data_IF_544689666106
#
_entry.id   IF_544689666106
#
_cell.length_a   1.000
_cell.length_b   1.000
_cell.length_c   1.000
_cell.angle_alpha   90.00
_cell.angle_beta   90.00
_cell.angle_gamma   90.00
#
_symmetry.space_group_name_H-M   'P 1'
#
loop_
_entity.id
_entity.type
_entity.pdbx_description
1 polymer ?
#
# COMPACT_ATOMS: atom_id res chain seq x y z
N UNK A 1 34.65 -20.66 11.85
CA UNK A 1 34.26 -19.84 13.17
C UNK A 1 33.30 -20.93 13.67
N UNK A 2 33.37 -20.45 14.88
CA UNK A 2 32.66 -21.24 15.89
C UNK A 2 31.67 -20.05 16.62
N UNK A 3 30.41 -20.48 17.23
CA UNK A 3 29.56 -19.26 18.09
C UNK A 3 29.92 -19.50 19.51
N UNK A 4 30.49 -18.06 19.55
CA UNK A 4 30.50 -17.82 21.34
C UNK A 4 29.13 -17.89 22.15
N UNK A 5 29.22 -18.36 22.89
CA UNK A 5 27.85 -18.10 24.18
C UNK A 5 27.85 -17.03 24.55
N UNK A 6 26.93 -16.40 24.29
CA UNK A 6 26.58 -15.59 25.35
C UNK A 6 26.20 -13.85 24.72
N UNK A 7 25.46 -14.29 23.46
CA UNK A 7 25.91 -12.65 22.53
C UNK A 7 24.61 -12.44 22.40
N UNK A 8 23.88 -11.43 22.84
CA UNK A 8 22.55 -10.20 22.85
C UNK A 8 22.56 -10.84 20.87
N UNK A 9 21.52 -11.12 20.65
CA UNK A 9 21.10 -10.83 19.30
C UNK A 9 20.13 -9.35 19.30
N UNK A 10 20.71 -8.48 17.82
CA UNK A 10 19.98 -7.38 18.15
C UNK A 10 19.10 -6.86 16.76
N UNK A 11 17.61 -6.57 17.04
CA UNK A 11 17.16 -5.96 15.84
C UNK A 11 17.78 -4.68 15.31
N UNK A 12 18.03 -4.51 13.94
CA UNK A 12 18.37 -3.44 13.68
C UNK A 12 17.75 -2.64 12.42
N UNK A 13 16.63 -1.66 12.89
CA UNK A 13 15.92 -0.79 11.64
C UNK A 13 17.30 0.24 11.20
N UNK A 14 17.73 -0.47 9.71
CA UNK A 14 18.58 0.04 9.12
C UNK A 14 17.97 1.04 7.48
N UNK A 15 18.17 2.06 6.97
CA UNK A 15 17.64 3.22 6.17
C UNK A 15 19.17 3.40 5.30
N UNK A 16 18.94 2.56 3.98
CA UNK A 16 19.84 2.90 3.26
C UNK A 16 19.33 3.59 1.84
N UNK A 17 20.30 4.66 1.68
CA UNK A 17 20.37 6.01 0.72
C UNK A 17 21.15 4.74 -0.57
N UNK A 18 20.20 4.76 -1.44
CA UNK A 18 20.76 3.68 -2.76
C UNK A 18 20.58 4.62 -3.96
N UNK A 19 21.77 5.46 -4.70
CA UNK A 19 21.43 5.92 -5.76
C UNK A 19 22.44 5.47 -6.79
N UNK A 20 21.63 4.57 -7.83
CA UNK A 20 22.03 3.58 -8.63
C UNK A 20 23.17 4.59 -9.67
N UNK A 21 22.74 5.01 -10.33
CA UNK A 21 23.35 5.71 -11.38
C UNK A 21 24.58 6.74 -11.37
N UNK A 22 24.85 7.23 -10.00
CA UNK A 22 26.18 7.22 -9.36
C UNK A 22 27.19 6.42 -8.78
N UNK A 23 26.49 5.28 -8.81
CA UNK A 23 26.91 4.12 -7.79
C UNK A 23 27.15 4.41 -6.56
N UNK A 24 26.32 5.21 -5.90
CA UNK A 24 26.08 5.51 -4.07
C UNK A 24 25.71 4.97 -3.80
N UNK A 25 25.75 4.31 -2.90
CA UNK A 25 25.79 3.76 -1.35
C UNK A 25 25.63 4.02 0.04
N UNK A 26 24.60 4.88 0.33
CA UNK A 26 25.13 5.00 1.96
C UNK A 26 24.23 4.40 3.04
N UNK A 27 24.76 4.03 3.91
CA UNK A 27 23.54 3.92 5.36
C UNK A 27 23.35 4.98 6.18
N UNK A 28 21.94 5.70 5.78
CA UNK A 28 21.32 7.24 6.65
C UNK A 28 21.10 6.78 7.97
N UNK A 29 20.70 5.80 8.39
CA UNK A 29 20.23 5.70 9.64
C UNK A 29 20.58 4.07 9.92
N UNK A 30 20.91 3.95 10.92
CA UNK A 30 21.21 2.24 12.38
C UNK A 30 20.91 2.45 13.30
N UNK A 31 19.29 1.74 13.56
CA UNK A 31 18.76 2.09 15.20
C UNK A 31 18.82 0.15 15.61
N UNK A 32 19.43 -0.15 16.38
CA UNK A 32 19.70 -1.34 16.79
C UNK A 32 18.87 -1.70 18.43
N UNK A 33 18.26 -2.79 18.41
CA UNK A 33 17.98 -3.19 19.82
C UNK A 33 17.89 -4.08 20.14
N UNK A 34 18.25 -4.38 21.77
CA UNK A 34 18.52 -5.95 21.98
C UNK A 34 17.11 -6.68 22.18
N UNK A 35 16.91 -8.05 21.71
CA UNK A 35 16.08 -9.09 21.16
C UNK A 35 16.40 -9.56 22.39
N UNK A 36 15.61 -10.25 23.01
CA UNK A 36 15.32 -10.99 24.29
C UNK A 36 15.47 -12.30 24.00
N UNK A 37 16.25 -13.59 23.97
CA UNK A 37 16.04 -14.54 23.62
C UNK A 37 14.57 -15.50 23.52
N UNK A 38 13.71 -15.10 24.01
CA UNK A 38 12.09 -15.51 23.82
C UNK A 38 11.61 -15.38 22.93
N UNK A 39 12.19 -14.37 22.16
CA UNK A 39 11.46 -13.40 20.95
C UNK A 39 12.13 -14.09 19.74
N UNK A 40 13.34 -14.96 20.14
CA UNK A 40 14.15 -15.22 18.64
C UNK A 40 13.48 -16.50 18.33
N UNK A 41 12.39 -17.16 19.01
CA UNK A 41 11.79 -18.48 18.18
C UNK A 41 10.69 -18.22 17.23
N UNK A 42 10.12 -16.92 17.17
CA UNK A 42 9.40 -16.35 16.04
C UNK A 42 9.79 -15.05 15.17
N UNK A 43 11.35 -15.20 14.72
CA UNK A 43 11.67 -14.65 13.42
C UNK A 43 11.41 -15.18 12.13
N UNK A 44 10.52 -14.79 11.28
CA UNK A 44 10.14 -15.16 9.89
C UNK A 44 11.34 -13.87 9.36
N UNK A 45 12.37 -15.06 9.20
CA UNK A 45 13.04 -14.31 7.98
C UNK A 45 12.81 -13.43 6.60
N UNK A 46 12.85 -12.33 7.03
CA UNK A 46 12.12 -11.18 5.97
C UNK A 46 13.03 -11.62 4.42
N UNK A 47 12.17 -12.18 3.80
CA UNK A 47 12.63 -12.81 2.52
C UNK A 47 12.68 -11.35 1.66
N UNK A 48 13.56 -10.88 1.44
CA UNK A 48 13.62 -9.90 0.02
C UNK A 48 13.12 -10.88 -1.43
N UNK A 49 11.96 -9.89 -1.48
CA UNK A 49 11.33 -10.17 -2.77
C UNK A 49 10.06 -10.87 -2.42
N UNK A 50 9.72 -11.26 -1.39
CA UNK A 50 8.72 -11.57 -0.85
C UNK A 50 7.62 -10.82 -0.47
N UNK A 51 6.01 -10.75 -0.47
CA UNK A 51 5.50 -10.21 -0.05
C UNK A 51 5.35 -9.88 1.69
N UNK A 52 5.47 -8.49 2.12
CA UNK A 52 5.61 -7.61 3.46
C UNK A 52 4.53 -6.99 3.43
N UNK A 53 4.27 -7.02 4.77
CA UNK A 53 3.30 -6.09 5.38
C UNK A 53 3.88 -4.56 4.81
N UNK A 54 2.95 -3.49 4.72
CA UNK A 54 3.58 -2.27 4.28
C UNK A 54 1.97 -1.03 5.26
N UNK A 55 2.82 -0.01 5.70
CA UNK A 55 2.34 0.61 6.66
C UNK A 55 1.05 1.31 5.78
N UNK A 56 -0.51 1.47 5.81
CA UNK A 56 -1.24 2.65 4.84
C UNK A 56 -1.24 3.72 4.86
N UNK A 57 -0.47 4.03 6.11
CA UNK A 57 -0.04 5.65 6.07
C UNK A 57 1.65 6.36 5.57
N UNK A 58 2.37 5.13 4.77
CA UNK A 58 3.25 5.41 3.60
C UNK A 58 3.04 6.25 2.90
N UNK A 59 4.36 6.74 2.36
CA UNK A 59 3.91 8.18 1.48
C UNK A 59 3.86 7.31 -0.05
N UNK A 60 4.94 5.82 -0.26
CA UNK A 60 4.46 5.51 -1.42
C UNK A 60 3.20 4.77 -1.76
N UNK A 61 2.51 4.17 -0.49
CA UNK A 61 1.62 3.71 -0.10
C UNK A 61 0.12 4.67 -0.70
N UNK A 62 0.13 5.49 0.02
CA UNK A 62 -0.82 7.04 -0.40
C UNK A 62 -0.76 6.83 -1.75
N UNK A 63 0.42 7.43 -2.69
CA UNK A 63 0.56 7.57 -3.82
C UNK A 63 -0.07 6.78 -4.86
N UNK A 64 0.09 5.31 -4.62
CA UNK A 64 -0.62 4.06 -5.09
C UNK A 64 -2.13 4.29 -4.84
N UNK A 65 -2.52 4.07 -3.60
CA UNK A 65 -3.35 4.31 -3.85
C UNK A 65 -4.37 5.71 -4.52
N UNK A 66 -3.71 6.38 -4.12
CA UNK A 66 -4.20 8.23 -5.20
C UNK A 66 -4.53 7.60 -6.85
N UNK A 67 -3.13 6.97 -7.15
CA UNK A 67 -2.95 6.17 -8.44
C UNK A 67 -4.04 5.38 -9.12
N UNK A 68 -4.09 3.87 -8.42
CA UNK A 68 -5.10 3.36 -8.04
C UNK A 68 -6.74 3.71 -8.52
N UNK A 69 -7.19 5.29 -7.60
CA UNK A 69 -8.35 5.25 -7.66
C UNK A 69 -8.74 6.14 -8.89
N UNK A 70 -7.79 6.85 -9.34
CA UNK A 70 -7.66 7.90 -10.43
C UNK A 70 -7.93 6.53 -11.85
N UNK A 71 -7.38 5.73 -11.77
CA UNK A 71 -7.31 4.84 -12.77
C UNK A 71 -8.38 3.77 -12.85
N UNK A 72 -8.57 3.19 -11.43
CA UNK A 72 -10.39 2.56 -11.63
C UNK A 72 -11.26 3.61 -11.92
N UNK A 73 -11.50 5.08 -11.94
CA UNK A 73 -12.28 5.81 -11.86
C UNK A 73 -12.45 5.96 -13.82
N UNK A 74 -11.09 5.77 -14.04
CA UNK A 74 -11.01 5.85 -15.94
C UNK A 74 -11.31 4.31 -16.33
N UNK A 75 -11.13 3.18 -16.12
CA UNK A 75 -11.67 2.12 -16.43
C UNK A 75 -12.88 1.44 -16.14
N UNK A 76 -13.31 1.73 -15.05
CA UNK A 76 -15.14 1.80 -14.78
C UNK A 76 -16.45 2.14 -15.31
N UNK A 77 -16.86 1.30 -15.77
CA UNK A 77 -18.67 1.92 -16.38
C UNK A 77 -19.17 2.67 -15.54
N UNK A 78 -18.99 3.15 -14.22
CA UNK A 78 -19.25 3.96 -13.17
C UNK A 78 -19.72 5.31 -13.81
N UNK A 79 -21.45 5.74 -13.62
CA UNK A 79 -21.73 6.94 -14.36
C UNK A 79 -21.01 7.77 -12.98
N UNK A 80 -20.83 7.83 -11.76
CA UNK A 80 -20.62 8.63 -10.96
C UNK A 80 -18.73 8.17 -10.33
N UNK A 81 -18.35 9.28 -10.08
CA UNK A 81 -16.46 9.17 -9.51
C UNK A 81 -16.55 8.57 -7.82
N UNK A 82 -15.53 7.39 -7.87
CA UNK A 82 -15.35 6.93 -6.81
C UNK A 82 -14.33 7.63 -5.88
N UNK A 83 -14.64 7.83 -4.14
CA UNK A 83 -13.19 8.63 -3.31
C UNK A 83 -12.75 7.66 -2.78
N UNK A 84 -11.27 7.72 -2.54
CA UNK A 84 -10.56 6.57 -1.48
C UNK A 84 -11.27 7.00 -0.17
N UNK A 85 -11.94 6.12 0.62
CA UNK A 85 -12.33 6.53 1.84
C UNK A 85 -11.01 5.91 3.09
N UNK A 86 -10.39 4.48 2.79
CA UNK A 86 -9.76 3.90 3.52
C UNK A 86 -8.89 3.03 2.89
N UNK A 87 -7.18 3.07 3.11
CA UNK A 87 -6.51 1.87 2.59
C UNK A 87 -7.06 0.91 3.91
N UNK A 88 -7.44 -0.12 3.98
CA UNK A 88 -7.81 -1.38 5.08
C UNK A 88 -6.27 -2.10 4.80
N UNK A 89 -5.73 -2.28 3.98
CA UNK A 89 -5.05 -3.44 4.19
C UNK A 89 -3.59 -2.78 3.00
N UNK A 90 -2.30 -2.77 3.17
CA UNK A 90 -1.31 -2.76 2.40
C UNK A 90 -0.11 -3.97 2.35
N UNK A 91 0.42 -4.12 1.41
CA UNK A 91 1.36 -5.39 1.18
C UNK A 91 2.78 -4.70 -0.13
N UNK A 92 3.64 -4.72 0.08
CA UNK A 92 4.78 -4.60 -0.89
C UNK A 92 5.21 -5.70 -1.41
N UNK A 93 6.01 -5.80 -2.14
CA UNK A 93 6.98 -6.42 -2.78
C UNK A 93 7.76 -6.03 -4.01
N UNK A 94 9.19 -6.55 -3.51
CA UNK A 94 10.06 -5.76 -4.30
C UNK A 94 10.20 -6.97 -5.62
N UNK A 95 10.35 -6.48 -6.49
CA UNK A 95 10.18 -7.00 -7.85
C UNK A 95 11.51 -5.84 -8.97
N UNK A 96 11.89 -6.13 -10.06
CA UNK A 96 12.34 -5.06 -11.39
C UNK A 96 11.32 -3.81 -10.65
N UNK A 97 11.30 -3.39 -9.71
CA UNK A 97 10.35 -1.99 -9.51
C UNK A 97 9.28 -2.71 -7.71
N UNK A 98 8.21 -2.03 -7.68
CA UNK A 98 7.74 -2.28 -6.47
C UNK A 98 6.16 -2.83 -6.84
N UNK A 99 5.62 -3.52 -6.08
CA UNK A 99 3.93 -3.99 -6.14
C UNK A 99 3.18 -3.93 -5.19
N UNK A 100 2.45 -2.99 -4.96
CA UNK A 100 1.66 -2.13 -3.78
C UNK A 100 0.32 -3.21 -3.98
N UNK A 101 0.14 -3.70 -3.41
CA UNK A 101 -1.28 -4.97 -2.92
C UNK A 101 -1.82 -4.31 -2.16
N UNK A 102 -3.33 -3.56 -2.48
CA UNK A 102 -3.62 -2.63 -1.66
C UNK A 102 -5.41 -3.34 -1.50
N UNK A 103 -5.51 -3.28 -0.36
CA UNK A 103 -7.20 -3.51 -0.45
C UNK A 103 -7.77 -2.01 -0.06
N UNK A 104 -8.15 -1.58 -0.90
CA UNK A 104 -9.13 -0.32 -1.06
C UNK A 104 -10.59 0.04 -0.35
N UNK A 105 -10.92 0.79 0.48
CA UNK A 105 -12.25 0.76 0.51
C UNK A 105 -12.68 2.45 -0.16
N UNK A 106 -13.82 1.89 -1.27
CA UNK A 106 -13.99 3.28 -1.71
C UNK A 106 -15.65 3.73 -1.83
N UNK A 107 -15.98 5.34 -1.94
CA UNK A 107 -17.14 5.77 -1.56
C UNK A 107 -17.46 6.36 -2.84
N UNK A 108 -18.90 5.96 -3.03
CA UNK A 108 -19.63 6.60 -4.57
C UNK A 108 -19.24 8.08 -4.50
N UNK A 109 -19.40 8.75 -4.91
CA UNK A 109 -19.79 10.38 -4.94
C UNK A 109 -21.05 10.86 -5.83
N UNK A 110 -21.23 12.47 -5.68
CA UNK A 110 -21.70 12.92 -6.80
C UNK A 110 -21.51 13.37 -8.04
N UNK A 111 -20.55 13.39 -8.13
CA UNK A 111 -19.64 13.48 -9.21
C UNK A 111 -19.90 12.69 -10.56
N UNK A 112 -20.81 13.32 -11.51
CA UNK A 112 -20.75 12.65 -12.89
C UNK A 112 -19.29 12.24 -13.78
N UNK A 113 -18.81 10.90 -14.28
CA UNK A 113 -17.79 10.79 -15.06
C UNK A 113 -17.66 11.58 -16.18
N UNK A 114 -16.92 12.63 -16.39
CA UNK A 114 -16.91 13.49 -17.65
C UNK A 114 -17.72 14.68 -17.69
N UNK A 115 -17.86 15.01 -16.26
CA UNK A 115 -18.71 16.20 -16.01
C UNK A 115 -16.99 17.09 -15.89
N UNK A 116 -17.05 19.17 -15.85
CA UNK A 116 -16.26 19.58 -15.78
C UNK A 116 -15.78 19.28 -13.95
N UNK A 117 -14.71 18.67 -13.93
CA UNK A 117 -14.12 18.35 -12.26
C UNK A 117 -14.29 19.44 -11.79
N UNK A 118 -15.08 19.29 -10.89
CA UNK A 118 -15.46 19.98 -9.79
C UNK A 118 -14.58 19.59 -8.40
N UNK A 119 -13.57 20.41 -7.94
CA UNK A 119 -13.23 20.18 -6.91
C UNK A 119 -13.05 19.62 -5.90
N UNK A 120 -14.64 20.18 -5.53
CA UNK A 120 -15.56 19.87 -4.06
C UNK A 120 -16.09 18.26 -4.18
N UNK A 121 -15.34 17.56 -4.83
CA UNK A 121 -16.30 16.37 -5.17
C UNK A 121 -15.59 15.25 -3.48
N UNK A 122 -16.85 15.57 -2.59
CA UNK A 122 -17.18 14.61 -1.68
C UNK A 122 -17.39 13.40 -1.76
N UNK A 123 -17.18 12.12 -1.31
CA UNK A 123 -17.73 10.74 -0.74
C UNK A 123 -18.91 11.31 -0.29
N UNK A 124 -19.81 10.40 -0.82
CA UNK A 124 -21.65 10.62 -0.11
C UNK A 124 -21.46 9.88 1.08
N UNK A 125 -22.04 10.24 2.18
CA UNK A 125 -21.58 9.65 3.66
C UNK A 125 -22.62 8.42 4.08
N UNK A 126 -22.96 8.00 3.05
CA UNK A 126 -24.26 6.57 3.36
C UNK A 126 -25.22 5.91 2.79
N UNK A 127 -25.00 5.30 1.38
CA UNK A 127 -25.25 4.38 0.85
C UNK A 127 -24.67 3.47 0.04
N UNK A 128 -23.88 3.61 -1.14
CA UNK A 128 -22.93 2.66 -1.57
C UNK A 128 -21.48 2.53 -1.62
N UNK A 129 -20.73 1.90 -0.73
CA UNK A 129 -19.35 1.33 -0.05
C UNK A 129 -18.86 0.37 -1.20
N UNK A 130 -17.93 0.18 -1.55
CA UNK A 130 -17.02 -0.67 -2.63
C UNK A 130 -15.71 -0.95 -2.22
N UNK A 131 -15.67 -2.47 -1.85
CA UNK A 131 -14.19 -2.60 -1.31
C UNK A 131 -13.61 -3.29 -2.84
N UNK A 132 -12.08 -2.41 -2.79
CA UNK A 132 -11.56 -3.41 -3.88
C UNK A 132 -10.15 -3.70 -4.03
N UNK A 133 -9.56 -4.78 -4.25
CA UNK A 133 -8.15 -5.53 -4.08
C UNK A 133 -7.60 -4.63 -6.03
N UNK A 134 -6.31 -3.86 -5.27
CA UNK A 134 -5.80 -3.42 -6.27
C UNK A 134 -4.32 -4.12 -6.10
N UNK A 135 -3.53 -3.98 -7.35
CA UNK A 135 -1.89 -4.29 -7.67
C UNK A 135 -1.54 -3.39 -8.51
N UNK A 136 -0.74 -2.32 -8.09
CA UNK A 136 -0.44 -1.12 -8.49
C UNK A 136 1.54 -1.74 -8.83
N UNK A 137 1.80 -1.19 -9.98
CA UNK A 137 3.47 -1.13 -9.88
C UNK A 137 4.00 -0.21 -10.06
N UNK A 138 4.73 0.06 -9.37
CA UNK A 138 5.75 0.94 -9.75
C UNK A 138 7.58 1.01 -10.49
N UNK A 139 7.96 1.65 -11.32
CA UNK A 139 9.03 1.73 -10.95
C UNK A 139 9.84 3.33 -11.58
N UNK A 140 10.03 3.68 -10.19
CA UNK A 140 10.63 5.38 -9.62
C UNK A 140 11.29 5.90 -11.15
N UNK A 141 12.69 4.86 -11.40
CA UNK A 141 13.47 5.28 -12.18
C UNK A 141 12.82 5.48 -13.92
N UNK A 142 11.64 5.24 -13.99
CA UNK A 142 11.13 4.87 -15.57
C UNK A 142 10.15 6.12 -14.82
N UNK A 143 9.77 6.70 -13.92
CA UNK A 143 8.37 7.66 -13.02
C UNK A 143 7.26 6.80 -14.02
N UNK A 144 7.48 5.67 -13.71
CA UNK A 144 5.92 4.93 -14.63
C UNK A 144 5.48 3.87 -13.62
N UNK A 145 3.81 4.06 -13.20
CA UNK A 145 2.99 3.61 -12.66
C UNK A 145 2.00 2.91 -13.55
N UNK A 146 1.74 1.51 -13.18
CA UNK A 146 0.51 1.33 -13.76
C UNK A 146 -0.44 0.05 -12.66
N UNK A 147 -1.45 0.27 -13.42
CA UNK A 147 -2.64 -0.61 -12.19
C UNK A 147 -2.79 -1.35 -13.06
N UNK A 148 -1.58 -2.86 -12.55
CA UNK A 148 -2.05 -3.85 -13.46
C UNK A 148 -3.58 -5.18 -13.00
N UNK A 149 -3.87 -4.58 -11.80
CA UNK A 149 -4.89 -5.85 -11.40
C UNK A 149 -5.59 -4.86 -10.44
N UNK A 150 -7.43 -4.89 -10.78
CA UNK A 150 -8.28 -4.48 -9.98
C UNK A 150 -9.27 -5.24 -9.66
N UNK A 151 -9.79 -5.24 -8.76
CA UNK A 151 -11.58 -6.29 -8.54
C UNK A 151 -12.26 -5.39 -7.64
N UNK A 152 -13.56 -5.40 -7.51
CA UNK A 152 -14.01 -3.79 -7.05
C UNK A 152 -15.26 -5.32 -6.87
N UNK A 153 -15.69 -5.46 -5.41
CA UNK A 153 -17.11 -5.59 -4.89
C UNK A 153 -17.40 -4.93 -3.86
N UNK A 154 -19.11 -4.66 -3.70
CA UNK A 154 -19.80 -4.12 -2.92
C UNK A 154 -19.71 -4.61 -1.72
N UNK A 155 -19.34 -3.63 -0.62
CA UNK A 155 -19.04 -3.57 0.79
C UNK A 155 -20.44 -4.49 1.08
N UNK A 156 -20.37 -5.45 1.82
CA UNK A 156 -21.28 -6.11 2.56
C UNK A 156 -21.80 -5.33 3.68
N UNK A 157 -22.45 -4.04 4.12
CA UNK A 157 -23.20 -3.63 4.88
C UNK A 157 -24.32 -4.62 5.43
N UNK A 158 -24.09 -5.19 6.22
CA UNK A 158 -25.66 -5.84 6.76
C UNK A 158 -26.09 -5.39 7.94
N UNK A 159 -26.66 -3.94 7.78
CA UNK A 159 -27.38 -2.87 8.64
C UNK A 159 -28.31 -2.71 8.11
N UNK A 160 -28.99 -3.36 7.49
CA UNK A 160 -30.49 -3.32 7.74
C UNK A 160 -31.37 -3.54 8.61
N UNK A 161 -31.93 -2.62 9.51
CA UNK A 161 -32.51 -1.98 10.06
C UNK A 161 -34.12 -2.54 10.03
N UNK A 162 -34.41 -3.92 10.44
CA UNK A 162 -35.48 -4.51 10.45
C UNK A 162 -36.70 -3.91 11.44
N UNK A 163 -37.15 -3.01 10.99
CA UNK A 163 -38.35 -2.47 12.11
C UNK A 163 -39.52 -3.51 11.57
#
# INVERSE_FOLDING_TARGET
CSAVSGKVIQECDVVVYDRPWDKHRELTSVKCSPIADNKVRNRRDVLVGGLSPADPNDAGVKEAAKFAVAEINRRSNCSYLSKLLVVKEAKTQVVAGINYYLKLELGETYCRKGAKVNPACSAVSSKRTQECDVVVYDRPWEKHWELTSFKCSPSSDNSVHRQ
#
